data_IF_997621047023
#
_entry.id   IF_997621047023
#
_cell.length_a   1.000
_cell.length_b   1.000
_cell.length_c   1.000
_cell.angle_alpha   90.00
_cell.angle_beta   90.00
_cell.angle_gamma   90.00
#
_symmetry.space_group_name_H-M   'P 1'
#
loop_
_entity.id
_entity.type
_entity.pdbx_description
1 polymer ?
#
# COMPACT_ATOMS: atom_id res chain seq x y z
N UNK A 1 -9.59 -14.78 9.39
CA UNK A 1 -8.54 -15.82 9.38
C UNK A 1 -7.73 -14.79 8.31
N UNK A 2 -6.62 -15.62 7.95
CA UNK A 2 -5.56 -15.31 7.56
C UNK A 2 -5.61 -15.12 5.73
N UNK A 3 -6.62 -15.53 5.59
CA UNK A 3 -6.60 -15.91 3.94
C UNK A 3 -7.48 -14.50 3.66
N UNK A 4 -8.35 -14.15 4.42
CA UNK A 4 -9.47 -12.89 4.65
C UNK A 4 -8.30 -11.91 4.35
N UNK A 5 -7.32 -11.57 5.62
CA UNK A 5 -6.41 -10.65 5.97
C UNK A 5 -5.85 -10.66 4.63
N UNK A 6 -5.20 -11.12 4.08
CA UNK A 6 -4.43 -11.39 2.80
C UNK A 6 -4.88 -10.47 1.59
N UNK A 7 -6.43 -11.12 1.42
CA UNK A 7 -7.54 -10.65 0.54
C UNK A 7 -7.30 -8.98 0.71
N UNK A 8 -7.73 -8.64 1.73
CA UNK A 8 -7.85 -6.89 2.63
C UNK A 8 -6.45 -6.25 2.10
N UNK A 9 -5.39 -7.04 2.39
CA UNK A 9 -3.99 -6.33 2.44
C UNK A 9 -3.71 -5.93 0.66
N UNK A 10 -4.06 -7.08 -0.22
CA UNK A 10 -4.15 -7.40 -1.90
C UNK A 10 -4.56 -6.02 -2.16
N UNK A 11 -5.90 -5.52 -1.64
CA UNK A 11 -6.90 -5.03 -1.68
C UNK A 11 -6.55 -3.76 -1.72
N UNK A 12 -5.87 -3.36 -0.39
CA UNK A 12 -5.46 -1.90 0.12
C UNK A 12 -4.00 -1.35 -0.84
N UNK A 13 -3.12 -2.53 -0.99
CA UNK A 13 -1.91 -2.74 -2.09
C UNK A 13 -2.50 -1.52 -3.32
N UNK A 14 -3.81 -2.52 -4.06
CA UNK A 14 -4.42 -1.33 -5.20
C UNK A 14 -4.75 -0.40 -5.03
N UNK A 15 -5.16 -0.12 -4.20
CA UNK A 15 -5.90 1.08 -3.68
C UNK A 15 -4.70 2.30 -3.32
N UNK A 16 -3.99 2.07 -2.66
CA UNK A 16 -2.69 2.63 -2.54
C UNK A 16 -1.72 3.24 -4.10
N UNK A 17 -1.64 2.35 -4.82
CA UNK A 17 -0.97 2.48 -5.95
C UNK A 17 -1.86 3.28 -6.61
N UNK A 18 -3.38 2.80 -6.78
CA UNK A 18 -3.95 4.47 -7.71
C UNK A 18 -4.32 5.61 -6.68
N UNK A 19 -3.99 5.96 -5.44
CA UNK A 19 -3.94 6.93 -4.70
C UNK A 19 -2.72 7.59 -5.11
N UNK A 20 -1.55 6.87 -5.02
CA UNK A 20 -0.09 7.64 -5.96
C UNK A 20 -0.41 8.13 -7.31
N UNK A 21 -0.98 7.64 -7.97
CA UNK A 21 -1.23 8.52 -9.01
C UNK A 21 -1.61 9.56 -9.39
N UNK A 22 -3.15 9.25 -8.46
CA UNK A 22 -3.71 10.72 -8.39
C UNK A 22 -3.11 11.74 -7.76
N UNK A 23 -1.93 11.56 -6.99
CA UNK A 23 -1.01 12.96 -5.94
C UNK A 23 -0.92 13.25 -7.42
N UNK A 24 -0.44 13.03 -8.97
CA UNK A 24 0.09 13.68 -9.75
C UNK A 24 -0.68 15.42 -10.41
N UNK A 25 -1.69 14.83 -9.77
CA UNK A 25 -2.91 16.17 -9.76
C UNK A 25 -3.09 17.28 -9.10
N UNK A 26 -2.46 16.83 -8.38
CA UNK A 26 -1.68 17.71 -6.95
C UNK A 26 -0.77 18.49 -7.52
N UNK A 27 -0.53 20.44 -6.84
CA UNK A 27 0.69 20.43 -6.85
C UNK A 27 1.72 20.07 -6.11
N UNK A 28 3.23 20.09 -7.10
CA UNK A 28 4.62 19.63 -6.26
C UNK A 28 4.44 19.78 -4.87
N UNK A 29 4.67 20.15 -4.16
CA UNK A 29 4.99 20.63 -2.77
C UNK A 29 3.73 19.82 -1.74
N UNK A 30 2.82 19.29 -2.49
CA UNK A 30 1.13 18.52 -1.91
C UNK A 30 1.89 17.12 -2.23
N UNK A 31 1.78 17.07 -3.64
CA UNK A 31 2.19 15.38 -4.21
C UNK A 31 3.47 15.15 -3.31
N UNK A 32 4.58 15.31 -3.18
CA UNK A 32 6.03 15.09 -2.51
C UNK A 32 5.77 14.51 -1.29
N UNK A 33 5.28 15.01 -0.36
CA UNK A 33 4.90 14.87 0.76
C UNK A 33 3.51 13.70 0.83
N UNK A 34 2.88 13.77 -0.41
CA UNK A 34 1.16 12.92 0.42
C UNK A 34 2.58 11.70 -0.30
N UNK A 35 3.50 11.47 -1.56
CA UNK A 35 3.91 10.49 -2.04
C UNK A 35 4.80 9.59 -1.06
N UNK A 36 5.60 10.77 -0.42
CA UNK A 36 6.52 9.94 0.56
C UNK A 36 5.63 8.91 1.65
N UNK A 37 4.52 9.15 2.00
CA UNK A 37 3.54 8.61 2.99
C UNK A 37 3.05 7.56 2.71
N UNK A 38 2.69 7.40 1.26
CA UNK A 38 2.02 6.71 0.59
C UNK A 38 2.67 5.59 0.31
N UNK A 39 3.88 5.77 -0.03
CA UNK A 39 5.03 4.82 0.18
C UNK A 39 5.58 3.99 1.34
N UNK A 40 5.47 4.69 2.07
CA UNK A 40 5.60 4.05 3.65
C UNK A 40 4.59 3.10 3.64
N UNK A 41 3.55 3.22 3.49
CA UNK A 41 2.52 2.78 3.71
C UNK A 41 2.08 1.27 3.09
N UNK A 42 3.05 1.40 1.61
CA UNK A 42 2.60 0.85 0.70
C UNK A 42 3.82 -0.71 0.93
N UNK A 43 4.70 0.12 1.48
CA UNK A 43 6.08 -1.22 2.09
C UNK A 43 5.31 -1.61 3.06
N UNK A 44 4.74 -1.06 3.93
CA UNK A 44 4.08 -1.89 5.38
C UNK A 44 3.42 -2.60 4.75
N UNK A 45 2.17 -2.50 4.13
CA UNK A 45 1.51 -3.82 3.70
C UNK A 45 2.01 -4.71 2.65
N UNK A 46 3.50 -3.98 1.71
CA UNK A 46 3.64 -5.23 1.29
C UNK A 46 4.53 -6.56 1.95
N UNK A 47 5.11 -6.18 3.18
CA UNK A 47 5.22 -6.17 4.45
C UNK A 47 5.16 -7.51 5.06
N UNK A 48 3.50 -6.98 5.38
CA UNK A 48 2.53 -7.89 5.96
C UNK A 48 1.93 -8.71 5.13
N UNK A 49 1.81 -8.76 3.72
CA UNK A 49 1.78 -9.58 3.05
C UNK A 49 2.50 -10.80 2.91
N UNK A 50 4.13 -10.69 2.95
CA UNK A 50 5.12 -11.66 2.72
C UNK A 50 5.42 -12.22 4.51
N UNK A 51 4.45 -11.45 5.22
CA UNK A 51 4.77 -12.29 6.29
C UNK A 51 3.08 -13.87 6.53
N UNK A 52 2.24 -13.09 5.90
CA UNK A 52 1.17 -13.92 5.78
C UNK A 52 1.27 -15.12 5.03
N UNK A 53 2.09 -14.83 3.93
CA UNK A 53 2.56 -16.06 2.76
C UNK A 53 3.55 -16.84 3.42
N UNK A 54 4.48 -16.53 4.50
CA UNK A 54 5.59 -17.21 5.30
C UNK A 54 4.92 -18.15 5.92
N UNK A 55 3.86 -17.49 7.23
CA UNK A 55 3.06 -17.89 8.10
C UNK A 55 2.44 -19.39 7.84
N UNK A 56 2.52 -19.45 6.04
CA UNK A 56 1.07 -20.21 5.28
C UNK A 56 2.43 -21.41 4.94
N UNK A 57 3.13 -21.68 4.68
CA UNK A 57 4.48 -22.31 4.21
C UNK A 57 4.72 -23.29 5.60
#
# INVERSE_FOLDING_TARGET
MAESQLVELQNMRVLLEEASLLTRNLAYHRRAKLEARLELVLHEVERQIEELRASRG
#
